data_IF_394495017205
#
_entry.id   IF_394495017205
#
_cell.length_a   1.000
_cell.length_b   1.000
_cell.length_c   1.000
_cell.angle_alpha   90.00
_cell.angle_beta   90.00
_cell.angle_gamma   90.00
#
_symmetry.space_group_name_H-M   'P 1'
#
loop_
_entity.id
_entity.type
_entity.pdbx_description
1 polymer ?
#
# COMPACT_ATOMS: atom_id res chain seq x y z
N UNK A 1 15.59 -23.34 25.04
CA UNK A 1 15.56 -22.64 25.02
C UNK A 1 16.72 -21.80 24.11
N UNK A 2 15.44 -20.70 23.52
CA UNK A 2 16.82 -19.63 22.78
C UNK A 2 17.41 -18.70 23.55
N UNK A 3 18.52 -18.21 23.33
CA UNK A 3 19.08 -17.35 24.59
C UNK A 3 19.13 -16.15 23.23
N UNK A 4 19.08 -14.78 23.78
CA UNK A 4 18.90 -13.61 23.24
C UNK A 4 19.56 -12.91 23.97
N UNK A 5 20.33 -12.03 23.81
CA UNK A 5 20.73 -10.91 24.68
C UNK A 5 20.03 -9.26 23.99
N UNK A 6 19.35 -9.01 24.74
CA UNK A 6 18.73 -7.76 24.37
C UNK A 6 19.74 -6.43 24.57
N UNK A 7 19.40 -5.29 23.42
CA UNK A 7 19.74 -4.18 23.71
C UNK A 7 19.48 -3.41 25.18
N UNK A 8 20.20 -2.12 25.36
CA UNK A 8 20.04 -1.66 26.66
C UNK A 8 18.28 -1.03 26.02
N UNK A 9 18.17 -1.02 25.62
CA UNK A 9 16.92 -0.24 24.91
C UNK A 9 15.38 -1.16 24.96
N UNK A 10 15.91 -2.37 24.67
CA UNK A 10 14.85 -3.25 24.50
C UNK A 10 14.84 -3.84 25.60
N UNK A 11 15.87 -4.02 26.91
CA UNK A 11 15.63 -4.12 28.52
C UNK A 11 14.79 -2.73 28.99
N UNK A 12 15.30 -1.77 28.75
CA UNK A 12 14.32 -0.50 29.86
C UNK A 12 12.96 -0.67 28.97
N UNK A 13 12.70 -1.46 27.74
CA UNK A 13 11.48 -1.40 27.34
C UNK A 13 10.20 -2.53 28.07
N UNK A 14 11.33 -3.56 28.02
CA UNK A 14 10.50 -4.88 28.93
C UNK A 14 10.33 -4.19 29.95
N UNK A 15 11.47 -4.20 30.69
CA UNK A 15 11.24 -3.29 32.30
C UNK A 15 10.12 -2.56 32.52
N UNK A 16 9.33 -1.44 31.62
CA UNK A 16 8.32 -0.49 31.73
C UNK A 16 7.37 -1.79 31.21
N UNK A 17 7.50 -2.22 30.39
CA UNK A 17 6.28 -3.12 30.23
C UNK A 17 5.58 -3.86 31.05
N UNK A 18 6.97 -4.91 32.21
CA UNK A 18 6.64 -5.03 33.50
C UNK A 18 6.03 -4.46 34.65
N UNK A 19 6.90 -3.10 34.78
CA UNK A 19 6.49 -2.37 35.74
C UNK A 19 4.86 -1.62 35.25
N UNK A 20 4.27 -2.12 34.59
CA UNK A 20 2.66 -1.45 34.19
C UNK A 20 2.03 -2.44 34.64
N UNK A 21 2.74 -3.80 35.11
CA UNK A 21 1.89 -5.14 35.58
C UNK A 21 1.00 -5.65 34.68
N UNK A 22 1.01 -5.62 33.07
CA UNK A 22 0.57 -6.29 31.88
C UNK A 22 0.90 -7.31 31.60
N UNK A 23 2.32 -7.57 32.46
CA UNK A 23 3.04 -9.07 31.78
C UNK A 23 4.08 -9.21 33.19
N UNK A 24 4.04 -10.85 32.75
CA UNK A 24 4.38 -11.95 34.38
C UNK A 24 5.55 -11.41 34.25
N UNK A 25 6.38 -11.61 33.31
CA UNK A 25 7.73 -12.05 32.80
C UNK A 25 8.36 -11.54 32.02
N UNK A 26 9.57 -11.24 31.25
CA UNK A 26 9.81 -10.59 30.31
C UNK A 26 9.77 -11.83 28.91
N UNK A 27 9.43 -13.04 29.44
CA UNK A 27 9.38 -13.99 27.90
C UNK A 27 7.85 -13.71 27.76
N UNK A 28 6.94 -13.26 28.68
CA UNK A 28 5.77 -12.74 27.92
C UNK A 28 5.44 -11.78 27.25
N UNK A 29 6.31 -10.89 27.25
CA UNK A 29 6.68 -9.50 26.55
C UNK A 29 7.00 -9.93 25.16
N UNK A 30 8.37 -10.83 25.48
CA UNK A 30 8.90 -11.07 23.73
C UNK A 30 8.18 -12.25 23.05
N UNK A 31 6.80 -12.99 23.70
CA UNK A 31 6.12 -14.21 23.24
C UNK A 31 4.69 -13.21 22.31
N UNK A 32 4.50 -12.18 23.24
CA UNK A 32 3.99 -11.08 22.73
C UNK A 32 4.00 -10.14 21.50
N UNK A 33 4.99 -9.88 21.75
CA UNK A 33 5.57 -8.97 20.32
C UNK A 33 6.03 -10.08 19.18
N UNK A 34 6.66 -11.29 19.15
CA UNK A 34 6.68 -12.43 18.54
C UNK A 34 4.86 -12.38 17.83
N UNK A 35 4.20 -12.67 18.61
CA UNK A 35 2.85 -12.80 17.99
C UNK A 35 2.31 -11.35 16.86
N UNK A 36 2.45 -10.60 17.81
CA UNK A 36 2.34 -9.19 16.92
C UNK A 36 2.87 -9.22 15.51
N UNK A 37 4.05 -9.32 15.42
CA UNK A 37 5.38 -9.74 14.18
C UNK A 37 4.58 -11.06 13.63
N UNK A 38 4.46 -12.19 13.95
CA UNK A 38 4.20 -13.52 12.61
C UNK A 38 2.33 -13.16 12.65
N UNK A 39 1.72 -12.00 12.83
CA UNK A 39 0.22 -11.42 12.43
C UNK A 39 0.76 -10.95 10.94
N UNK A 40 1.48 -9.78 11.06
CA UNK A 40 2.24 -8.37 10.51
C UNK A 40 2.61 -8.80 9.11
N UNK A 41 3.48 -10.14 9.35
CA UNK A 41 4.00 -11.12 8.39
C UNK A 41 3.16 -11.87 7.60
N UNK A 42 1.99 -12.45 8.18
CA UNK A 42 0.63 -13.12 7.74
C UNK A 42 -0.13 -12.01 6.96
N UNK A 43 -0.13 -11.05 7.03
CA UNK A 43 -0.74 -10.10 6.33
C UNK A 43 -0.55 -9.13 4.99
N UNK A 44 0.89 -9.27 5.02
CA UNK A 44 1.51 -9.00 4.41
C UNK A 44 1.65 -9.76 3.39
N UNK A 45 2.14 -11.00 3.30
CA UNK A 45 1.61 -12.07 2.62
C UNK A 45 0.35 -12.12 2.05
N UNK A 46 -0.71 -12.02 2.65
CA UNK A 46 -2.07 -12.45 1.86
C UNK A 46 -2.08 -11.13 1.16
N UNK A 47 -1.70 -9.79 1.98
CA UNK A 47 -2.06 -8.64 0.45
C UNK A 47 -0.95 -8.64 -0.56
N UNK A 48 0.13 -9.11 -0.98
CA UNK A 48 1.13 -9.75 -1.92
C UNK A 48 0.31 -10.51 -3.09
N UNK A 49 -0.20 -11.57 -1.91
CA UNK A 49 -0.81 -12.48 -3.43
C UNK A 49 -2.23 -11.83 -3.28
N UNK A 50 -3.11 -11.76 -2.85
CA UNK A 50 -3.94 -10.53 -3.33
C UNK A 50 -3.71 -9.62 -4.13
N UNK A 51 -2.75 -8.98 -4.30
CA UNK A 51 -2.46 -8.14 -5.40
C UNK A 51 -2.10 -8.79 -6.44
N UNK A 52 -1.32 -10.37 -6.34
CA UNK A 52 -0.46 -10.96 -7.62
C UNK A 52 -1.28 -11.15 -8.47
N UNK A 53 -2.81 -11.94 -7.39
CA UNK A 53 -3.88 -12.46 -8.16
C UNK A 53 -4.64 -11.77 -8.83
N UNK A 54 -5.15 -10.04 -8.43
CA UNK A 54 -5.60 -8.80 -9.00
C UNK A 54 -4.72 -8.43 -10.36
N UNK A 55 -3.56 -8.36 -10.04
CA UNK A 55 -2.52 -8.03 -11.44
C UNK A 55 -2.45 -9.39 -12.23
N UNK A 56 -2.38 -10.85 -12.38
CA UNK A 56 -3.05 -11.63 -13.07
C UNK A 56 -3.76 -11.85 -13.62
N UNK A 57 -5.18 -11.06 -12.74
CA UNK A 57 -6.48 -11.03 -14.11
C UNK A 57 -6.61 -9.73 -14.70
N UNK A 58 -6.18 -8.56 -14.29
CA UNK A 58 -6.24 -7.51 -15.11
C UNK A 58 -5.32 -8.13 -16.55
N UNK A 59 -4.21 -8.78 -16.28
CA UNK A 59 -3.22 -8.94 -17.50
C UNK A 59 -3.88 -9.78 -18.26
N UNK A 60 -4.16 -10.77 -18.04
CA UNK A 60 -5.49 -11.97 -18.81
C UNK A 60 -6.63 -11.00 -19.53
N UNK A 61 -7.22 -9.86 -18.96
CA UNK A 61 -8.24 -9.36 -19.04
C UNK A 61 -7.55 -8.47 -20.79
N UNK A 62 -6.57 -7.76 -20.35
CA UNK A 62 -6.09 -7.42 -21.55
C UNK A 62 -5.48 -8.05 -22.87
N UNK A 63 -5.37 -9.44 -22.07
CA UNK A 63 -4.66 -10.63 -23.41
C UNK A 63 -5.89 -11.08 -24.23
N UNK A 64 -7.20 -11.22 -23.49
CA UNK A 64 -8.20 -11.58 -24.08
C UNK A 64 -8.71 -10.48 -24.85
N UNK A 65 -8.69 -9.00 -24.57
CA UNK A 65 -9.28 -7.87 -25.27
C UNK A 65 -8.43 -8.05 -26.54
N UNK A 66 -6.82 -8.49 -26.36
CA UNK A 66 -5.65 -7.90 -27.41
C UNK A 66 -6.45 -9.03 -28.78
N UNK A 67 -6.92 -10.38 -27.90
CA UNK A 67 -7.27 -11.64 -29.05
C UNK A 67 -8.42 -10.75 -29.83
N UNK A 68 -8.99 -10.25 -29.09
CA UNK A 68 -10.64 -10.09 -29.67
C UNK A 68 -10.14 -8.75 -30.77
N UNK A 69 -9.12 -8.47 -31.27
CA UNK A 69 -8.81 -7.28 -31.39
C UNK A 69 -9.11 -6.01 -30.93
N UNK A 70 -9.80 -5.45 -29.70
CA UNK A 70 -10.15 -4.52 -29.18
C UNK A 70 -8.94 -3.27 -28.58
N UNK A 71 -7.67 -4.03 -29.29
CA UNK A 71 -6.65 -2.58 -29.08
C UNK A 71 -6.90 -1.27 -30.09
N UNK A 72 -6.47 -0.52 -29.13
CA UNK A 72 -6.85 1.15 -29.75
C UNK A 72 -4.97 1.57 -29.92
N UNK A 73 -4.98 2.23 -31.19
CA UNK A 73 -3.32 3.30 -31.54
C UNK A 73 -2.68 3.59 -30.35
N UNK A 74 -1.93 3.69 -29.69
CA UNK A 74 -1.43 4.83 -28.69
C UNK A 74 -1.27 6.04 -28.88
N UNK A 75 -0.32 6.63 -29.77
CA UNK A 75 -0.54 8.07 -30.13
C UNK A 75 -2.09 8.87 -29.92
N UNK A 76 -2.86 8.04 -30.75
CA UNK A 76 -4.47 8.14 -30.68
C UNK A 76 -4.85 8.59 -29.71
N UNK A 77 -4.86 7.66 -28.39
CA UNK A 77 -5.11 7.36 -26.96
C UNK A 77 -4.25 8.86 -26.18
N UNK A 78 -2.79 8.70 -26.35
CA UNK A 78 -2.06 9.74 -25.79
C UNK A 78 -2.56 11.19 -26.35
N UNK A 79 -3.00 11.35 -27.85
CA UNK A 79 -3.30 12.89 -28.29
C UNK A 79 -5.00 13.61 -27.02
N UNK A 80 -5.60 12.52 -27.55
CA UNK A 80 -7.07 12.08 -27.03
C UNK A 80 -6.83 12.82 -25.30
N UNK A 81 -6.16 11.85 -24.44
CA UNK A 81 -5.77 12.74 -23.12
C UNK A 81 -5.01 13.96 -23.22
N UNK A 82 -4.42 14.58 -23.96
CA UNK A 82 -4.02 15.51 -23.83
C UNK A 82 -5.06 17.05 -23.99
N UNK A 83 -5.45 16.68 -25.16
CA UNK A 83 -6.65 17.38 -25.44
C UNK A 83 -7.75 17.70 -24.28
N UNK A 84 -7.85 16.52 -23.55
CA UNK A 84 -9.10 16.84 -22.69
C UNK A 84 -8.49 16.95 -21.36
N UNK A 85 -6.78 16.85 -20.99
CA UNK A 85 -6.38 17.67 -20.00
C UNK A 85 -6.12 19.42 -20.08
N UNK A 86 -6.14 20.14 -21.46
CA UNK A 86 -5.62 21.13 -21.93
C UNK A 86 -7.45 21.55 -22.09
N UNK A 87 -8.44 20.89 -22.08
CA UNK A 87 -9.52 21.26 -22.03
C UNK A 87 -10.00 21.34 -20.28
N UNK A 88 -9.98 20.69 -19.49
CA UNK A 88 -10.35 21.10 -18.46
C UNK A 88 -8.86 22.15 -17.89
N UNK A 89 -7.92 22.59 -18.22
CA UNK A 89 -7.17 23.55 -17.72
C UNK A 89 -7.76 24.71 -18.10
N UNK A 90 -8.42 24.90 -20.04
CA UNK A 90 -8.96 25.97 -20.15
C UNK A 90 -10.28 26.54 -19.72
N UNK A 91 -10.93 25.50 -19.24
CA UNK A 91 -12.60 25.44 -18.29
C UNK A 91 -11.81 26.12 -16.98
N UNK A 92 -10.85 26.01 -16.30
CA UNK A 92 -10.55 26.61 -14.80
C UNK A 92 -10.03 27.30 -14.95
N UNK A 93 -9.47 27.95 -16.12
CA UNK A 93 -9.15 29.54 -16.62
C UNK A 93 -10.53 30.99 -16.94
N UNK A 94 -11.34 30.15 -17.77
CA UNK A 94 -12.21 31.26 -17.94
C UNK A 94 -13.02 31.59 -17.07
N UNK A 95 -13.73 31.13 -16.14
CA UNK A 95 -14.05 31.56 -14.77
C UNK A 95 -13.24 32.98 -14.10
N UNK A 96 -12.27 33.08 -14.10
CA UNK A 96 -11.48 33.64 -13.21
C UNK A 96 -11.14 35.23 -14.32
N UNK A 97 -11.56 35.47 -15.64
CA UNK A 97 -11.33 36.65 -16.72
C UNK A 97 -12.77 37.07 -16.82
N UNK A 98 -13.94 36.83 -16.54
CA UNK A 98 -14.87 37.35 -16.03
C UNK A 98 -15.39 38.47 -15.35
N UNK A 99 -14.22 38.76 -13.89
CA UNK A 99 -14.55 38.57 -12.72
C UNK A 99 -13.30 39.89 -12.25
N UNK A 100 -13.22 40.99 -13.66
CA UNK A 100 -12.44 41.84 -13.64
C UNK A 100 -13.36 43.55 -13.58
N UNK A 101 -13.31 44.03 -12.66
CA UNK A 101 -14.10 45.62 -13.02
C UNK A 101 -13.08 46.57 -13.86
#
# INVERSE_FOLDING_TARGET
>A
MVNFEPTPEQQRFIEAKLGSGQYRDAGEVLRAGLRLWMKLEQDEEKRHQAWLEDTRKKVQEGLDELDRGEWVDGEQVFRCMQERIDEHRRREREPQQKTKP
#
